data_IF_346212933081
#
_entry.id   IF_346212933081
#
_cell.length_a   1.000
_cell.length_b   1.000
_cell.length_c   1.000
_cell.angle_alpha   90.00
_cell.angle_beta   90.00
_cell.angle_gamma   90.00
#
_symmetry.space_group_name_H-M   'P 1'
#
loop_
_entity.id
_entity.type
_entity.pdbx_description
1 polymer ?
#
# COMPACT_ATOMS: atom_id res chain seq x y z
N UNK A 1 -9.72 -0.62 3.67
CA UNK A 1 -9.61 -1.71 2.58
C UNK A 1 -8.10 -1.60 3.16
N UNK A 2 -7.54 -3.10 2.95
CA UNK A 2 -6.29 -3.45 3.31
C UNK A 2 -5.28 -3.83 1.83
N UNK A 3 -4.01 -3.41 1.93
CA UNK A 3 -3.11 -3.65 0.84
C UNK A 3 -2.05 -4.50 1.39
N UNK A 4 -2.06 -6.06 0.85
CA UNK A 4 -1.18 -6.92 1.15
C UNK A 4 -0.37 -6.71 -0.11
N UNK A 5 0.92 -6.44 0.54
CA UNK A 5 1.72 -6.67 -1.02
C UNK A 5 3.45 -7.67 -0.10
N UNK A 6 4.04 -8.35 -1.25
CA UNK A 6 4.73 -9.27 -1.27
C UNK A 6 4.48 -10.92 -1.77
N UNK A 7 5.34 -11.71 -1.94
CA UNK A 7 5.11 -12.88 -2.57
C UNK A 7 4.97 -13.72 -1.44
N UNK A 8 3.60 -14.28 -2.09
CA UNK A 8 2.54 -15.38 -1.24
C UNK A 8 1.49 -14.57 -0.32
N UNK A 9 1.06 -13.13 -0.38
CA UNK A 9 0.12 -12.68 0.26
C UNK A 9 -1.07 -13.36 -1.01
N UNK A 10 -1.84 -14.03 -0.38
CA UNK A 10 -3.08 -14.65 -1.00
C UNK A 10 -4.53 -14.45 -0.27
N UNK A 11 -5.61 -14.58 -0.90
CA UNK A 11 -6.72 -14.35 -0.53
C UNK A 11 -7.21 -12.61 0.30
N UNK A 12 -6.03 -12.10 0.05
CA UNK A 12 -6.53 -10.89 1.58
C UNK A 12 -5.38 -11.13 2.40
N UNK A 13 -4.78 -11.79 2.46
CA UNK A 13 -4.05 -12.42 3.95
C UNK A 13 -2.61 -12.65 3.92
N UNK A 14 -1.96 -12.48 4.62
CA UNK A 14 -0.73 -13.15 5.15
C UNK A 14 -0.26 -13.40 5.77
N UNK A 15 -1.33 -14.49 6.75
CA UNK A 15 -1.21 -15.47 7.59
C UNK A 15 -0.24 -16.00 7.86
N UNK A 16 -0.13 -17.11 6.12
CA UNK A 16 0.70 -17.82 6.07
C UNK A 16 2.32 -17.32 5.71
N UNK A 17 2.19 -16.36 5.58
CA UNK A 17 3.74 -16.08 5.56
C UNK A 17 4.39 -15.76 7.24
N UNK A 18 5.66 -16.57 7.25
CA UNK A 18 6.96 -16.25 7.83
C UNK A 18 6.94 -15.14 8.31
N UNK A 19 7.30 -14.59 9.41
CA UNK A 19 8.07 -12.78 9.73
C UNK A 19 9.21 -12.44 8.94
N UNK A 20 9.75 -13.15 8.29
CA UNK A 20 11.20 -13.32 7.40
C UNK A 20 10.75 -12.96 6.05
N UNK A 21 9.83 -12.74 5.31
CA UNK A 21 8.53 -12.96 3.59
C UNK A 21 8.02 -11.52 4.01
N UNK A 22 7.55 -11.41 5.38
CA UNK A 22 7.09 -10.03 6.12
C UNK A 22 7.82 -8.84 5.88
N UNK A 23 8.78 -9.03 5.83
CA UNK A 23 9.92 -8.16 5.91
C UNK A 23 11.00 -7.83 4.82
N UNK A 24 10.36 -8.76 3.42
CA UNK A 24 11.20 -8.44 2.93
C UNK A 24 10.66 -7.88 1.81
N UNK A 25 10.13 -7.02 1.36
CA UNK A 25 9.47 -6.51 0.17
C UNK A 25 10.49 -5.26 -0.27
N UNK A 26 10.83 -5.41 -1.14
CA UNK A 26 11.83 -4.46 -2.22
C UNK A 26 11.42 -2.98 -1.41
N UNK A 27 12.69 -2.11 -0.87
CA UNK A 27 12.74 -1.19 -0.70
C UNK A 27 11.92 0.16 -2.05
N UNK A 28 12.35 -0.03 -3.14
CA UNK A 28 11.71 0.51 -4.06
C UNK A 28 10.29 0.80 -4.29
N UNK A 29 9.44 -0.75 -4.16
CA UNK A 29 8.16 -1.35 -4.02
C UNK A 29 7.88 0.29 -2.80
N UNK A 30 7.95 -0.09 -1.45
CA UNK A 30 7.89 0.84 -0.36
C UNK A 30 8.18 2.31 -0.98
N UNK A 31 9.22 2.49 -1.91
CA UNK A 31 9.55 4.06 -2.26
C UNK A 31 8.01 4.56 -2.89
N UNK A 32 8.35 3.59 -4.18
CA UNK A 32 6.93 3.86 -4.98
C UNK A 32 5.59 3.98 -4.65
N UNK A 33 5.10 3.66 -3.95
CA UNK A 33 3.58 3.61 -2.73
C UNK A 33 3.86 4.57 -2.08
N UNK A 34 4.76 5.20 -1.68
CA UNK A 34 5.13 6.55 -0.60
C UNK A 34 4.98 7.27 -1.28
N UNK A 35 5.89 7.81 -2.46
CA UNK A 35 6.18 8.56 -3.07
C UNK A 35 4.22 9.05 -4.08
N UNK A 36 4.06 7.97 -4.41
CA UNK A 36 2.65 8.06 -5.41
C UNK A 36 1.48 8.64 -4.19
N UNK A 37 1.20 8.21 -3.00
CA UNK A 37 0.48 8.47 -1.94
C UNK A 37 0.60 9.99 -1.52
N UNK A 38 1.82 10.26 -1.75
CA UNK A 38 2.75 12.11 -1.07
C UNK A 38 2.36 13.00 -2.21
N UNK A 39 1.87 12.19 -3.81
CA UNK A 39 1.39 13.23 -4.23
C UNK A 39 0.20 13.34 -4.76
N UNK A 40 -1.02 12.75 -4.09
CA UNK A 40 -2.16 12.45 -3.65
C UNK A 40 -2.46 13.16 -2.38
N UNK A 41 -1.57 13.57 -1.57
CA UNK A 41 -2.08 14.45 -0.52
C UNK A 41 -1.80 13.24 0.78
N UNK A 42 -1.79 12.05 0.81
CA UNK A 42 -1.69 11.19 1.94
C UNK A 42 -0.17 10.31 2.35
N UNK A 43 0.15 11.07 3.46
CA UNK A 43 1.84 10.92 3.80
C UNK A 43 1.80 9.64 4.57
N UNK A 44 2.24 8.63 4.60
CA UNK A 44 3.18 7.34 5.63
C UNK A 44 4.16 7.94 6.21
N UNK A 45 3.81 8.46 7.59
CA UNK A 45 5.23 8.47 8.06
C UNK A 45 6.13 7.64 9.19
N UNK A 46 5.88 5.94 9.04
CA UNK A 46 6.21 5.19 9.51
C UNK A 46 6.81 4.24 8.54
N UNK A 47 7.81 3.35 8.73
CA UNK A 47 8.54 2.37 8.17
C UNK A 47 7.99 0.79 8.61
N UNK A 48 7.32 0.93 9.72
CA UNK A 48 6.88 0.09 10.93
C UNK A 48 5.27 0.44 11.16
N UNK A 49 4.06 0.30 10.73
CA UNK A 49 2.86 0.42 11.28
C UNK A 49 1.74 1.42 12.08
N UNK A 50 1.37 2.36 12.20
CA UNK A 50 0.82 3.49 12.57
C UNK A 50 -0.19 3.99 12.45
N UNK A 51 -1.40 4.07 11.84
CA UNK A 51 -1.91 4.78 11.57
C UNK A 51 -2.95 5.29 12.60
N UNK A 52 -3.37 6.57 13.28
CA UNK A 52 -4.34 7.20 13.99
C UNK A 52 -5.35 7.72 13.07
N UNK A 53 -6.39 7.12 12.96
CA UNK A 53 -7.81 8.15 12.74
C UNK A 53 -8.15 8.78 13.51
N UNK A 54 -8.46 10.42 12.80
CA UNK A 54 -9.13 11.22 13.05
C UNK A 54 -10.20 10.71 12.75
N UNK A 55 -11.65 11.45 13.48
CA UNK A 55 -13.04 10.86 12.65
C UNK A 55 -12.88 11.77 11.29
N UNK A 56 -12.92 10.17 10.19
CA UNK A 56 -13.05 10.69 8.61
C UNK A 56 -14.99 10.77 8.49
N UNK A 57 -15.04 10.80 7.75
CA UNK A 57 -16.75 10.83 6.55
C UNK A 57 -16.88 9.75 5.68
N UNK A 58 -17.21 9.69 5.42
CA UNK A 58 -17.34 9.07 4.45
C UNK A 58 -16.83 9.05 2.97
N UNK A 59 -16.74 10.06 2.72
CA UNK A 59 -16.44 11.00 1.76
C UNK A 59 -14.93 11.12 1.65
N UNK A 60 -14.19 11.28 3.02
CA UNK A 60 -12.81 11.43 3.41
C UNK A 60 -12.49 10.20 3.38
N UNK A 61 -13.21 9.00 3.36
CA UNK A 61 -12.84 7.04 3.38
C UNK A 61 -12.59 7.40 1.83
N UNK A 62 -13.65 7.41 0.65
CA UNK A 62 -13.83 7.12 -0.32
C UNK A 62 -12.80 8.08 -1.24
N UNK A 63 -12.44 9.19 -0.82
CA UNK A 63 -11.30 10.11 -1.23
C UNK A 63 -10.03 9.27 -1.22
N UNK A 64 -9.97 8.73 0.10
CA UNK A 64 -8.60 8.00 0.18
C UNK A 64 -8.46 6.49 -0.35
N UNK A 65 -9.76 6.04 -0.55
CA UNK A 65 -9.22 4.83 -1.57
C UNK A 65 -8.87 5.01 -2.76
N UNK A 66 -10.07 6.01 -3.15
CA UNK A 66 -9.37 6.27 -4.74
C UNK A 66 -7.95 6.73 -4.96
N UNK A 67 -7.36 7.17 -4.21
CA UNK A 67 -5.91 7.90 -3.92
C UNK A 67 -4.75 6.48 -4.08
N UNK A 68 -5.41 5.93 -3.44
CA UNK A 68 -4.91 4.19 -3.07
C UNK A 68 -4.59 3.61 -4.58
N UNK A 69 -5.97 3.44 -4.97
CA UNK A 69 -6.27 2.82 -6.15
C UNK A 69 -6.16 3.33 -7.30
N UNK A 70 -5.30 4.55 -7.46
CA UNK A 70 -4.89 5.13 -8.47
C UNK A 70 -3.23 4.76 -8.43
N UNK A 71 -2.67 4.86 -7.26
CA UNK A 71 -1.27 4.79 -7.16
C UNK A 71 -0.80 3.33 -7.78
N UNK A 72 -1.72 2.01 -7.10
CA UNK A 72 -1.82 0.93 -7.51
C UNK A 72 -1.69 0.61 -9.20
N UNK A 73 -2.69 1.67 -9.49
CA UNK A 73 -2.36 1.33 -11.37
C UNK A 73 -1.33 1.86 -11.86
N UNK A 74 -0.63 3.57 -11.15
CA UNK A 74 0.34 4.05 -11.59
C UNK A 74 1.33 3.06 -11.54
N UNK A 75 1.48 2.18 -10.21
CA UNK A 75 2.66 1.16 -9.82
C UNK A 75 2.52 -0.05 -10.94
N UNK A 76 1.52 -0.29 -11.59
CA UNK A 76 1.18 -1.46 -12.67
C UNK A 76 1.53 -0.70 -13.96
N UNK A 77 1.49 0.44 -14.25
CA UNK A 77 1.86 1.03 -15.37
C UNK A 77 2.91 0.88 -15.42
N UNK A 78 3.87 1.45 -14.64
CA UNK A 78 5.43 1.69 -14.28
C UNK A 78 6.18 0.14 -14.39
N UNK A 79 5.25 -0.52 -14.13
CA UNK A 79 6.09 -2.24 -14.24
C UNK A 79 6.53 -2.23 -12.71
N UNK A 80 6.60 -1.81 -11.81
CA UNK A 80 7.07 -1.93 -10.15
C UNK A 80 6.26 -2.90 -9.73
N UNK A 81 4.94 -3.58 -10.17
CA UNK A 81 4.48 -4.54 -9.37
C UNK A 81 3.11 -5.30 -10.54
N UNK A 82 2.62 -6.36 -10.09
CA UNK A 82 1.82 -6.86 -11.43
C UNK A 82 2.45 -7.66 -12.52
N UNK A 83 3.40 -7.89 -12.33
CA UNK A 83 4.75 -9.04 -13.50
C UNK A 83 3.46 -9.94 -14.60
N UNK A 84 4.28 -10.16 -15.57
CA UNK A 84 3.84 -11.21 -16.37
C UNK A 84 3.89 -12.74 -15.67
#
# INVERSE_FOLDING_TARGET
FHLYLGDGAVDGSVGELGAEKIRGIPKSIVSAMQSGLRKRGVDLMSHMSGITSMAHTDADIDETLGAFEDTVQEMIADGHIGGR
#
